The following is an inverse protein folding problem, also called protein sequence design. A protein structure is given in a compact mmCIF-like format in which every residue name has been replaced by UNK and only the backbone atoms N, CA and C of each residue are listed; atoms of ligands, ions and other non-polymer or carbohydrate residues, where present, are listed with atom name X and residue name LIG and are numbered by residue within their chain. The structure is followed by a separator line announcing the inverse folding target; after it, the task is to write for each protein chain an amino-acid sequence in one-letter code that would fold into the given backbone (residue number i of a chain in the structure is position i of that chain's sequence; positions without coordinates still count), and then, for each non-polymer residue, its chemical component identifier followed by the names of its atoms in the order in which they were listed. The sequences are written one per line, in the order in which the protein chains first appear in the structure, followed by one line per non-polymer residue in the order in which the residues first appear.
data_IF_433961130636
#
_entry.id   IF_433961130636
#
_cell.length_a   1.000
_cell.length_b   1.000
_cell.length_c   1.000
_cell.angle_alpha   90.00
_cell.angle_beta   90.00
_cell.angle_gamma   90.00
#
_symmetry.space_group_name_H-M   'P 1'
#
loop_
_entity.id
_entity.type
_entity.pdbx_description
1 polymer ?
#
# COMPACT_ATOMS: atom_id res chain seq x y z
N UNK A 1 -5.99 32.25 -18.21
CA UNK A 1 -4.26 31.81 -17.62
C UNK A 1 -3.85 31.78 -16.43
N UNK A 2 -4.41 31.76 -15.24
CA UNK A 2 -4.04 31.77 -13.74
C UNK A 2 -3.88 30.07 -13.29
N UNK A 3 -2.06 30.60 -12.88
CA UNK A 3 -1.80 29.19 -12.48
C UNK A 3 -2.26 28.40 -10.99
N UNK A 4 -2.45 27.04 -11.30
CA UNK A 4 -2.84 26.46 -10.26
C UNK A 4 -1.80 25.53 -9.92
N UNK A 5 -0.42 26.67 -9.58
CA UNK A 5 0.87 25.88 -8.93
C UNK A 5 0.61 25.71 -7.83
N UNK A 6 -0.83 24.82 -7.12
CA UNK A 6 -1.20 24.16 -5.67
C UNK A 6 0.19 24.09 -5.00
N UNK A 7 0.52 24.33 -3.79
CA UNK A 7 1.80 23.08 -3.09
C UNK A 7 1.46 22.34 -3.15
N UNK A 8 2.67 21.83 -3.38
CA UNK A 8 2.98 20.20 -3.18
C UNK A 8 3.38 20.10 -1.49
N UNK A 9 2.18 19.91 -0.84
CA UNK A 9 1.87 20.12 0.52
C UNK A 9 2.68 18.31 0.82
N UNK A 10 3.96 18.98 1.42
CA UNK A 10 4.86 17.58 2.04
C UNK A 10 4.33 17.20 3.17
N UNK A 11 3.18 16.65 3.48
CA UNK A 11 2.68 15.44 4.13
C UNK A 11 3.79 14.25 5.06
N UNK A 12 3.62 14.43 6.49
CA UNK A 12 4.31 14.17 6.87
C UNK A 12 4.87 12.24 6.51
N UNK A 13 6.04 12.10 6.59
CA UNK A 13 6.85 10.68 5.24
C UNK A 13 5.70 9.69 5.51
N UNK A 14 5.11 9.35 4.53
CA UNK A 14 4.04 8.35 4.82
C UNK A 14 4.57 6.97 5.36
N UNK A 15 4.01 6.47 5.95
CA UNK A 15 4.15 5.16 6.71
C UNK A 15 3.14 4.62 5.60
N UNK A 16 3.56 3.03 4.88
CA UNK A 16 2.43 2.88 4.03
C UNK A 16 1.56 2.03 4.85
N UNK A 17 0.16 2.40 4.89
CA UNK A 17 -0.60 1.71 5.36
C UNK A 17 -0.82 0.04 5.40
N UNK A 18 -0.02 -0.74 4.70
CA UNK A 18 -0.47 -1.13 4.28
C UNK A 18 1.11 -2.23 4.77
N UNK A 19 1.54 -3.77 5.33
CA UNK A 19 2.16 -4.28 5.35
C UNK A 19 2.19 -6.31 4.48
N UNK A 20 3.12 -6.37 3.39
CA UNK A 20 3.54 -8.36 3.27
C UNK A 20 4.28 -8.65 4.09
N UNK A 21 3.49 -9.54 4.09
CA UNK A 21 3.92 -11.26 4.57
C UNK A 21 3.83 -12.36 3.62
N UNK A 22 3.49 -13.62 4.11
CA UNK A 22 3.38 -14.70 3.35
C UNK A 22 2.91 -14.37 1.93
N UNK A 23 3.46 -14.15 0.94
CA UNK A 23 3.64 -13.60 -0.38
C UNK A 23 4.08 -14.36 -1.09
N UNK A 24 2.80 -15.46 -1.80
CA UNK A 24 3.28 -16.42 -2.87
C UNK A 24 4.02 -16.17 -4.03
N UNK A 25 4.09 -14.98 -4.46
CA UNK A 25 4.87 -14.23 -5.90
C UNK A 25 3.92 -13.90 -6.84
N UNK A 26 2.78 -13.82 -7.22
CA UNK A 26 2.16 -14.05 -8.17
C UNK A 26 1.23 -12.88 -8.82
N UNK A 27 1.51 -11.90 -8.46
CA UNK A 27 2.30 -10.64 -8.67
C UNK A 27 0.62 -9.41 -9.40
N UNK A 28 -0.40 -10.60 -8.91
CA UNK A 28 -1.25 -9.43 -9.09
C UNK A 28 -1.38 -7.76 -8.22
N UNK A 29 -0.71 -7.76 -7.23
CA UNK A 29 -0.77 -6.67 -6.69
C UNK A 29 0.33 -5.61 -7.29
N UNK A 30 0.81 -6.16 -8.30
CA UNK A 30 1.99 -5.18 -9.06
C UNK A 30 0.91 -4.65 -10.04
N UNK A 31 -0.08 -5.28 -10.88
CA UNK A 31 -0.88 -4.44 -11.64
C UNK A 31 -1.65 -3.86 -11.07
N UNK A 32 -2.51 -4.29 -10.28
CA UNK A 32 -3.62 -3.60 -9.57
C UNK A 32 -3.49 -2.13 -9.18
N UNK A 33 -2.26 -1.84 -8.57
CA UNK A 33 -1.43 -0.71 -7.76
C UNK A 33 -1.57 0.42 -8.77
N UNK A 34 -2.74 1.44 -8.60
CA UNK A 34 -3.19 2.17 -9.51
C UNK A 34 -1.39 3.79 -9.38
N UNK A 35 -0.75 3.53 -8.62
CA UNK A 35 0.45 4.59 -8.10
C UNK A 35 1.47 3.65 -8.12
N UNK A 36 1.51 2.54 -9.18
CA UNK A 36 2.85 1.47 -8.63
C UNK A 36 3.54 1.77 -7.43
N UNK A 37 3.04 1.44 -6.16
CA UNK A 37 3.71 1.90 -4.93
C UNK A 37 4.55 0.33 -4.63
N UNK A 38 3.88 -0.87 -5.33
CA UNK A 38 4.56 -2.16 -4.99
C UNK A 38 5.61 -2.37 -5.97
N UNK A 39 6.84 -2.97 -5.33
CA UNK A 39 7.82 -3.40 -6.15
C UNK A 39 8.07 -4.86 -5.46
N UNK A 40 9.20 -5.08 -6.74
CA UNK A 40 9.61 -6.55 -6.76
C UNK A 40 10.67 -6.34 -5.96
N UNK A 41 11.96 -7.26 -4.92
CA UNK A 41 13.11 -7.06 -4.82
C UNK A 41 13.84 -8.81 -3.92
N UNK A 42 14.96 -8.72 -4.07
CA UNK A 42 15.19 -9.78 -3.98
C UNK A 42 14.85 -10.80 -2.95
N UNK A 43 14.11 -9.62 -2.01
CA UNK A 43 14.03 -10.19 -0.35
C UNK A 43 12.41 -10.33 -0.44
N UNK A 44 11.64 -10.43 -1.44
CA UNK A 44 10.31 -10.22 -1.67
C UNK A 44 9.66 -8.99 -2.25
N UNK A 45 8.21 -8.31 -1.79
CA UNK A 45 7.83 -7.22 -2.31
C UNK A 45 8.42 -6.41 -1.43
N UNK A 46 8.18 -4.73 -1.63
CA UNK A 46 8.40 -4.10 -1.16
C UNK A 46 7.45 -2.65 -1.46
N UNK A 47 6.92 -2.04 -0.32
CA UNK A 47 6.04 -0.96 -0.37
C UNK A 47 6.38 0.23 -0.30
N UNK A 48 6.47 1.35 -1.38
CA UNK A 48 6.84 2.20 -1.30
C UNK A 48 5.76 3.47 -1.11
N UNK A 49 5.67 3.84 0.56
CA UNK A 49 5.32 4.48 1.48
C UNK A 49 4.89 6.08 1.06
N UNK A 50 6.42 6.63 -0.03
CA UNK A 50 5.99 7.90 -0.53
C UNK A 50 4.91 8.14 -2.08
N UNK A 51 4.70 6.39 -2.45
CA UNK A 51 3.55 6.59 -3.45
C UNK A 51 2.03 5.78 -2.64
N UNK A 52 2.10 5.28 -2.24
CA UNK A 52 0.94 4.74 -1.50
C UNK A 52 -0.54 5.37 -1.10
N UNK A 53 -0.97 5.53 -1.57
CA UNK A 53 -2.22 6.01 -1.12
C UNK A 53 -3.09 5.95 0.04
N UNK A 54 -2.48 4.69 0.22
CA UNK A 54 -3.90 3.50 0.87
C UNK A 54 -5.32 3.41 0.62
N UNK A 55 -5.24 3.31 -0.78
CA UNK A 55 -6.41 2.72 -1.48
C UNK A 55 -6.88 0.80 -1.30
N UNK A 56 -5.96 0.31 -0.62
CA UNK A 56 -6.50 -0.97 -0.55
C UNK A 56 -7.07 -2.46 -1.58
N UNK A 57 -6.45 -1.61 -2.58
CA UNK A 57 -7.11 -2.46 -3.97
C UNK A 57 -5.89 -3.84 -3.89
N UNK A 58 -4.73 -3.67 -3.34
CA UNK A 58 -4.19 -4.39 -3.53
C UNK A 58 -4.15 -5.68 -2.20
N UNK A 59 -5.45 -5.28 -0.85
CA UNK A 59 -5.89 -5.97 0.11
C UNK A 59 -6.51 -7.20 -0.64
N UNK A 60 -7.64 -6.67 -1.46
CA UNK A 60 -9.02 -6.98 -2.17
C UNK A 60 -8.30 -8.07 -3.20
N UNK A 61 -7.21 -7.96 -4.02
CA UNK A 61 -6.68 -8.71 -4.84
C UNK A 61 -5.79 -10.11 -4.03
N UNK A 62 -5.24 -9.90 -3.56
CA UNK A 62 -4.39 -11.04 -2.88
C UNK A 62 -5.01 -12.40 -2.89
N UNK A 63 -4.75 -13.18 -3.42
CA UNK A 63 -5.55 -14.51 -3.55
C UNK A 63 -5.47 -15.21 -2.32
N UNK A 64 -3.78 -14.94 -1.15
CA UNK A 64 -3.57 -15.12 -0.51
C UNK A 64 -3.45 -14.85 0.98
N UNK A 65 -3.97 -13.41 1.11
CA UNK A 65 -4.34 -12.40 2.29
C UNK A 65 -2.84 -11.98 2.53
N UNK A 66 -1.98 -12.09 1.70
CA UNK A 66 -0.84 -11.82 2.19
C UNK A 66 -0.10 -10.43 2.47
N UNK A 67 -1.45 -9.26 2.33
CA UNK A 67 -0.89 -8.41 2.53
C UNK A 67 -2.12 -7.31 3.04
N UNK A 68 -1.90 -6.37 4.74
CA UNK A 68 -2.69 -6.76 6.01
C UNK A 68 -2.33 -4.92 6.00
N UNK A 69 -3.40 -4.29 6.56
CA UNK A 69 -3.34 -2.98 6.99
C UNK A 69 -2.52 -2.90 8.48
N UNK A 70 -1.37 -1.88 8.43
CA UNK A 70 -0.72 -1.75 9.53
C UNK A 70 -1.06 -0.95 10.68
N UNK A 71 -1.38 -1.31 11.95
CA UNK A 71 -2.60 -1.01 12.78
C UNK A 71 -3.67 -1.37 13.14
N UNK A 72 -4.21 -2.43 12.56
CA UNK A 72 -5.26 -2.89 13.07
C UNK A 72 -4.93 -4.43 13.84
N UNK A 73 -4.11 -4.20 14.49
CA UNK A 73 -3.87 -5.16 16.07
C UNK A 73 -5.41 -4.66 17.40
N UNK A 74 -5.89 -4.11 16.90
CA UNK A 74 -6.93 -3.53 17.79
C UNK A 74 -8.17 -4.33 17.21
N UNK A 75 -8.45 -5.88 18.16
CA UNK A 75 -9.57 -6.54 17.86
C UNK A 75 -10.98 -5.86 17.75
N UNK A 76 -11.49 -6.12 16.39
CA UNK A 76 -12.64 -5.45 16.50
C UNK A 76 -13.39 -6.29 16.76
N UNK A 77 -13.87 -6.27 18.44
CA UNK A 77 -15.08 -7.13 18.86
C UNK A 77 -15.26 -6.78 20.62
N UNK A 78 -14.92 -5.55 20.43
CA UNK A 78 -15.75 -5.15 22.06
C UNK A 78 -16.55 -3.66 21.64
N UNK A 79 -17.84 -4.40 21.41
CA UNK A 79 -19.19 -3.70 22.15
C UNK A 79 -19.92 -4.84 22.43
#
# INVERSE_FOLDING_TARGET
MAGLTGPAGVAPAPVAPVVIGACQGCGACLLTCPTHAIRPTPAGLRVRADRCTGCLECLEICPVDAIRVAGTDRPEGVR
#
